data_IF_390977402719
#
_entry.id   IF_390977402719
#
_cell.length_a   1.000
_cell.length_b   1.000
_cell.length_c   1.000
_cell.angle_alpha   90.00
_cell.angle_beta   90.00
_cell.angle_gamma   90.00
#
_symmetry.space_group_name_H-M   'P 1'
#
loop_
_entity.id
_entity.type
_entity.pdbx_description
1 polymer ?
#
# COMPACT_ATOMS: atom_id res chain seq x y z
N UNK A 1 13.06 20.74 2.11
CA UNK A 1 13.87 19.99 2.81
C UNK A 1 13.44 19.79 4.21
N UNK A 2 13.43 18.63 4.61
CA UNK A 2 13.38 18.17 5.89
C UNK A 2 14.22 17.63 6.62
N UNK A 3 15.24 18.09 7.17
CA UNK A 3 16.43 17.85 8.21
C UNK A 3 16.49 16.78 8.70
N UNK A 4 17.60 15.60 8.51
CA UNK A 4 17.36 14.68 9.64
C UNK A 4 16.82 14.19 10.87
N UNK A 5 17.56 15.53 11.56
CA UNK A 5 17.37 15.62 13.11
C UNK A 5 16.03 16.25 13.20
N UNK A 6 14.87 16.79 12.48
CA UNK A 6 13.62 16.70 12.49
C UNK A 6 12.86 15.79 12.08
N UNK A 7 13.46 14.12 11.32
CA UNK A 7 12.47 13.29 11.49
C UNK A 7 12.46 12.48 12.26
N UNK A 8 11.65 11.40 12.38
CA UNK A 8 11.74 10.47 13.26
C UNK A 8 11.87 9.37 12.41
N UNK A 9 12.48 8.04 12.93
CA UNK A 9 12.65 7.09 12.54
C UNK A 9 11.79 5.99 13.17
N UNK A 10 10.79 5.36 12.27
CA UNK A 10 9.70 4.32 12.74
C UNK A 10 10.58 2.87 12.80
N UNK A 11 10.91 2.64 13.62
CA UNK A 11 11.45 1.26 14.33
C UNK A 11 10.57 0.19 14.66
N UNK A 12 10.56 -0.84 14.07
CA UNK A 12 9.49 -2.16 14.16
C UNK A 12 10.05 -3.39 14.17
N UNK A 13 9.35 -4.46 15.16
CA UNK A 13 9.31 -5.55 14.93
C UNK A 13 8.93 -6.19 14.03
N UNK A 14 9.04 -7.53 14.28
CA UNK A 14 8.33 -8.71 12.66
C UNK A 14 7.02 -8.52 12.91
N UNK A 15 6.29 -8.14 12.28
CA UNK A 15 4.38 -8.18 12.23
C UNK A 15 4.47 -6.49 12.85
N UNK A 16 4.57 -5.94 13.38
CA UNK A 16 4.45 -4.61 13.37
C UNK A 16 4.16 -3.99 12.30
N UNK A 17 2.82 -2.99 12.64
CA UNK A 17 2.35 -2.10 11.18
C UNK A 17 2.50 -0.53 11.56
N UNK A 18 3.25 0.04 10.63
CA UNK A 18 2.57 1.58 10.39
C UNK A 18 1.62 1.90 9.86
N UNK A 19 0.35 2.63 10.12
CA UNK A 19 -0.40 3.43 9.38
C UNK A 19 -0.41 4.44 9.38
N UNK A 20 -0.24 5.07 8.32
CA UNK A 20 -0.12 6.67 7.91
C UNK A 20 -0.78 7.23 6.67
N UNK A 21 -1.34 8.21 6.67
CA UNK A 21 -2.03 8.51 5.51
C UNK A 21 -1.08 9.60 4.32
N UNK A 22 -1.76 9.72 3.68
CA UNK A 22 -0.82 10.04 2.32
C UNK A 22 -0.37 11.74 2.31
N UNK A 23 -1.05 12.62 3.34
CA UNK A 23 -0.87 14.04 4.01
C UNK A 23 0.78 14.14 4.70
N UNK A 24 1.20 13.21 4.97
CA UNK A 24 2.51 12.54 5.87
C UNK A 24 3.74 12.38 4.86
N UNK A 25 4.71 13.68 5.41
CA UNK A 25 5.95 13.44 4.77
C UNK A 25 6.45 12.35 5.72
N UNK A 26 7.39 11.27 4.36
CA UNK A 26 7.90 10.18 4.62
C UNK A 26 8.84 9.81 3.43
N UNK A 27 9.68 9.12 3.83
CA UNK A 27 10.92 8.81 2.88
C UNK A 27 11.88 7.47 3.62
N UNK A 28 12.45 6.53 2.73
CA UNK A 28 13.44 5.45 3.25
C UNK A 28 14.77 6.14 3.96
N UNK A 29 15.14 5.73 4.54
CA UNK A 29 16.08 6.24 5.56
C UNK A 29 17.50 5.52 5.24
N UNK A 30 18.32 6.24 5.23
CA UNK A 30 19.77 5.08 4.71
C UNK A 30 19.82 3.76 5.42
N UNK A 31 20.26 2.77 4.87
CA UNK A 31 20.75 1.66 5.66
C UNK A 31 22.02 1.20 5.72
N UNK A 32 22.45 1.51 6.70
CA UNK A 32 23.80 1.87 7.57
C UNK A 32 23.85 0.45 7.54
N UNK A 33 23.44 -1.17 7.90
CA UNK A 33 23.78 -2.35 8.47
C UNK A 33 24.14 -3.26 6.79
N UNK A 34 24.78 -4.38 7.24
CA UNK A 34 24.99 -5.59 6.09
C UNK A 34 24.05 -6.29 5.88
N UNK A 35 22.53 -5.84 5.97
CA UNK A 35 21.29 -6.65 5.87
C UNK A 35 20.29 -5.83 4.93
N UNK A 36 19.78 -6.69 4.14
CA UNK A 36 18.26 -5.92 3.60
C UNK A 36 17.42 -6.37 4.71
N UNK A 37 16.85 -4.74 4.67
CA UNK A 37 15.53 -4.54 5.07
C UNK A 37 14.29 -4.97 4.57
N UNK A 38 13.50 -5.62 4.72
CA UNK A 38 12.50 -5.81 4.01
C UNK A 38 11.25 -5.90 4.70
N UNK A 39 9.99 -5.06 3.71
CA UNK A 39 8.98 -4.55 4.60
C UNK A 39 7.80 -5.01 3.10
N UNK A 40 6.46 -4.98 3.33
CA UNK A 40 5.22 -5.09 2.44
C UNK A 40 4.66 -3.62 2.66
N UNK A 41 4.84 -3.02 1.83
CA UNK A 41 3.58 -1.78 1.46
C UNK A 41 2.26 -1.82 1.42
N UNK A 42 0.97 -1.59 1.82
CA UNK A 42 0.03 -1.90 1.16
C UNK A 42 -0.76 -0.34 1.18
N UNK A 43 -1.04 0.01 0.05
CA UNK A 43 -1.57 1.09 -0.21
C UNK A 43 -3.30 1.00 -0.41
N UNK A 44 -3.73 1.93 0.15
CA UNK A 44 -5.18 2.41 -0.27
C UNK A 44 -5.75 3.49 -1.02
N UNK A 45 -6.60 3.52 -1.44
CA UNK A 45 -7.13 4.80 -2.46
C UNK A 45 -8.42 4.75 -2.43
N UNK A 46 -8.90 5.89 -2.82
CA UNK A 46 -10.20 6.42 -2.97
C UNK A 46 -11.25 5.29 -4.15
N UNK A 47 -12.14 4.91 -4.33
CA UNK A 47 -12.63 4.14 -5.21
C UNK A 47 -12.77 4.96 -6.78
N UNK A 48 -12.82 6.36 -6.76
CA UNK A 48 -12.49 7.13 -7.46
C UNK A 48 -11.00 7.54 -8.37
N UNK A 49 -10.23 6.97 -7.57
CA UNK A 49 -8.90 7.33 -8.15
C UNK A 49 -7.99 5.75 -8.67
N UNK A 50 -7.56 6.12 -9.67
CA UNK A 50 -7.38 4.61 -9.93
C UNK A 50 -5.95 4.20 -9.42
N UNK A 51 -6.47 2.68 -8.85
CA UNK A 51 -5.02 1.86 -8.39
C UNK A 51 -3.68 1.86 -9.47
N UNK A 52 -2.74 1.91 -8.60
CA UNK A 52 -1.14 1.98 -9.12
C UNK A 52 -0.84 0.02 -9.92
N UNK A 53 -1.42 -0.38 -9.15
CA UNK A 53 -1.43 -2.10 -9.79
C UNK A 53 -3.30 -2.30 -10.35
N UNK A 54 -3.11 -2.90 -11.54
CA UNK A 54 -4.44 -2.95 -11.85
C UNK A 54 -4.74 -4.85 -11.51
N UNK A 55 -5.00 -4.92 -10.06
CA UNK A 55 -5.41 -6.55 -9.64
C UNK A 55 -5.84 -7.32 -10.41
N UNK A 56 -6.99 -6.92 -10.41
CA UNK A 56 -8.32 -7.52 -11.27
C UNK A 56 -8.12 -7.87 -12.42
N UNK A 57 -6.57 -7.08 -13.15
CA UNK A 57 -6.37 -7.91 -14.16
C UNK A 57 -4.91 -9.07 -14.61
N UNK A 58 -4.67 -8.97 -12.94
CA UNK A 58 -2.85 -9.24 -12.75
C UNK A 58 -3.12 -10.55 -12.13
N UNK A 59 -4.17 -10.54 -11.10
CA UNK A 59 -4.71 -11.45 -10.45
C UNK A 59 -5.02 -13.14 -11.33
N UNK A 60 -4.71 -14.08 -11.55
CA UNK A 60 -5.44 -15.24 -12.40
C UNK A 60 -6.71 -15.72 -12.13
N UNK A 61 -7.73 -14.92 -12.84
CA UNK A 61 -9.04 -15.96 -12.08
C UNK A 61 -9.78 -17.11 -11.62
N UNK A 62 -8.63 -18.01 -11.43
CA UNK A 62 -8.74 -19.47 -10.89
C UNK A 62 -8.39 -19.07 -9.26
N UNK A 63 -7.26 -17.67 -9.28
CA UNK A 63 -7.11 -17.33 -7.57
C UNK A 63 -8.16 -16.23 -7.54
N UNK A 64 -8.50 -15.65 -8.22
CA UNK A 64 -9.57 -14.52 -7.49
C UNK A 64 -10.85 -15.14 -6.79
N UNK A 65 -11.41 -16.20 -7.96
CA UNK A 65 -12.57 -16.92 -7.17
C UNK A 65 -12.28 -17.95 -5.83
N UNK A 66 -11.06 -18.08 -5.46
CA UNK A 66 -10.86 -18.47 -4.33
C UNK A 66 -11.18 -17.31 -2.62
N UNK A 67 -11.08 -16.12 -3.06
CA UNK A 67 -10.51 -14.69 -2.01
C UNK A 67 -11.80 -14.19 -1.81
N UNK A 68 -12.44 -13.69 -0.49
CA UNK A 68 -12.73 -13.37 0.13
C UNK A 68 -13.86 -12.35 -0.96
N UNK A 69 -15.21 -12.06 -1.11
CA UNK A 69 -15.88 -10.78 -1.65
C UNK A 69 -15.34 -9.66 -1.23
N UNK A 70 -14.90 -9.17 -0.04
CA UNK A 70 -14.38 -8.26 0.32
C UNK A 70 -13.08 -7.77 0.00
N UNK A 71 -11.81 -8.69 0.13
CA UNK A 71 -10.87 -8.52 -0.69
C UNK A 71 -10.71 -8.17 -2.96
N UNK A 72 -12.13 -9.01 -3.01
CA UNK A 72 -12.32 -8.67 -4.50
C UNK A 72 -12.79 -7.53 -4.70
N UNK A 73 -13.28 -6.77 -3.76
CA UNK A 73 -14.02 -5.46 -4.01
C UNK A 73 -12.59 -4.70 -3.75
N UNK A 74 -12.07 -5.05 -2.94
CA UNK A 74 -10.34 -4.27 -3.00
C UNK A 74 -9.83 -4.02 -3.91
N UNK A 75 -9.56 -5.50 -4.76
CA UNK A 75 -8.76 -5.33 -5.98
C UNK A 75 -9.13 -5.01 -7.01
N UNK A 76 -10.54 -4.73 -6.99
CA UNK A 76 -10.89 -4.04 -8.65
C UNK A 76 -12.14 -4.67 -9.32
N UNK A 77 -12.28 -5.52 -8.35
CA UNK A 77 -13.96 -6.52 -8.98
C UNK A 77 -15.31 -5.57 -8.29
N UNK A 78 -14.89 -4.33 -8.06
CA UNK A 78 -16.16 -3.66 -7.66
C UNK A 78 -16.28 -2.20 -8.39
N UNK A 79 -17.24 -1.58 -8.99
CA UNK A 79 -17.40 -0.30 -9.67
C UNK A 79 -16.59 0.45 -8.49
N UNK A 80 -15.80 1.15 -9.21
CA UNK A 80 -15.34 2.38 -7.56
C UNK A 80 -15.57 3.92 -7.61
N UNK A 81 -16.27 4.19 -9.34
CA UNK A 81 -17.11 5.57 -8.89
C UNK A 81 -18.07 4.93 -10.00
N UNK A 82 -19.26 5.76 -9.74
CA UNK A 82 -20.76 5.81 -10.32
C UNK A 82 -21.55 6.40 -11.87
N UNK A 83 -19.83 7.65 -11.64
CA UNK A 83 -19.69 8.58 -12.49
C UNK A 83 -18.28 9.01 -12.33
N UNK A 84 -18.17 8.75 -13.55
CA UNK A 84 -16.44 9.39 -13.93
C UNK A 84 -17.14 11.27 -14.78
N UNK A 85 -17.24 12.05 -14.02
CA UNK A 85 -17.03 13.62 -15.05
C UNK A 85 -16.09 13.95 -16.03
#
# INVERSE_FOLDING_TARGET
DYPEDECLQAEMSRGSVLIYTGKIVHSGGANRSDKVRRAINVNYCVGWVRQEENQFLSVPPEVARTLDDDLLKLIGYQEGAWAMG
#
